data_IF_960502491849
#
_entry.id   IF_960502491849
#
_cell.length_a   1.000
_cell.length_b   1.000
_cell.length_c   1.000
_cell.angle_alpha   90.00
_cell.angle_beta   90.00
_cell.angle_gamma   90.00
#
_symmetry.space_group_name_H-M   'P 1'
#
loop_
_entity.id
_entity.type
_entity.pdbx_description
1 polymer ?
#
# COMPACT_ATOMS: atom_id res chain seq x y z
N UNK A 1 -9.27 -23.38 4.97
CA UNK A 1 -8.13 -22.10 4.50
C UNK A 1 -7.37 -22.91 5.50
N UNK A 2 -5.79 -22.56 5.25
CA UNK A 2 -4.97 -22.48 6.26
C UNK A 2 -4.75 -21.67 6.85
N UNK A 3 -4.79 -22.24 8.24
CA UNK A 3 -4.38 -21.02 9.35
C UNK A 3 -3.34 -20.13 8.76
N UNK A 4 -3.00 -19.61 9.73
CA UNK A 4 -1.33 -18.55 9.98
C UNK A 4 -0.72 -19.58 10.83
N UNK A 5 -1.08 -20.50 11.29
CA UNK A 5 0.06 -21.32 11.96
C UNK A 5 0.52 -22.52 11.30
N UNK A 6 -0.43 -22.74 10.25
CA UNK A 6 -0.31 -24.15 9.24
C UNK A 6 0.95 -23.39 8.22
N UNK A 7 0.76 -21.89 8.02
CA UNK A 7 1.42 -21.12 6.87
C UNK A 7 3.45 -21.30 7.31
N UNK A 8 3.02 -20.92 9.12
CA UNK A 8 4.20 -20.60 9.68
C UNK A 8 4.89 -22.17 9.85
N UNK A 9 4.37 -23.32 10.41
CA UNK A 9 4.69 -25.06 10.91
C UNK A 9 6.31 -24.94 9.67
N UNK A 10 5.81 -24.97 8.72
CA UNK A 10 7.37 -25.53 7.90
C UNK A 10 8.39 -24.41 7.72
N UNK A 11 8.53 -23.19 8.12
CA UNK A 11 9.80 -22.34 8.78
C UNK A 11 10.29 -22.85 9.90
N UNK A 12 9.04 -22.61 10.91
CA UNK A 12 9.42 -22.77 12.49
C UNK A 12 10.47 -24.81 12.31
N UNK A 13 10.00 -25.73 11.70
CA UNK A 13 10.02 -26.78 11.51
C UNK A 13 11.87 -27.14 10.85
N UNK A 14 12.08 -25.83 9.52
CA UNK A 14 12.95 -26.02 9.04
C UNK A 14 14.22 -25.27 9.47
N UNK A 15 13.97 -23.99 9.98
CA UNK A 15 14.55 -23.21 10.82
C UNK A 15 15.51 -23.37 12.23
N UNK A 16 16.31 -23.60 12.58
CA UNK A 16 16.93 -23.46 13.91
C UNK A 16 17.00 -22.30 14.57
N UNK A 17 17.01 -20.95 13.95
CA UNK A 17 17.18 -20.30 14.49
C UNK A 17 16.15 -19.17 13.75
N UNK A 18 14.79 -18.97 13.98
CA UNK A 18 13.70 -18.25 13.57
C UNK A 18 13.34 -17.24 14.98
N UNK A 19 12.99 -16.00 14.14
CA UNK A 19 12.36 -15.20 15.01
C UNK A 19 10.89 -14.41 13.56
N UNK A 20 10.06 -14.06 14.55
CA UNK A 20 8.32 -13.88 14.60
C UNK A 20 8.22 -12.50 14.50
N UNK A 21 8.28 -11.62 13.85
CA UNK A 21 7.79 -10.06 15.09
C UNK A 21 7.03 -9.31 13.87
N UNK A 22 5.92 -8.63 14.65
CA UNK A 22 4.83 -7.50 13.60
C UNK A 22 3.82 -7.27 14.67
N UNK A 23 2.97 -6.76 14.29
CA UNK A 23 1.43 -6.28 15.45
C UNK A 23 0.70 -7.14 14.61
N UNK A 24 0.38 -8.28 15.70
CA UNK A 24 -0.28 -9.28 15.90
C UNK A 24 -1.95 -8.57 16.20
N UNK A 25 -2.39 -7.48 16.26
CA UNK A 25 -3.64 -7.02 16.89
C UNK A 25 -4.07 -7.98 18.14
N UNK A 26 -3.86 -8.59 18.90
CA UNK A 26 -4.39 -9.25 20.30
C UNK A 26 -4.47 -8.68 21.48
N UNK A 27 -5.13 -7.62 21.70
CA UNK A 27 -5.08 -7.45 22.76
C UNK A 27 -5.87 -7.61 24.24
N UNK A 28 -6.38 -8.71 24.02
CA UNK A 28 -6.80 -9.58 24.81
C UNK A 28 -6.11 -10.41 25.21
N UNK A 29 -5.38 -10.95 25.01
CA UNK A 29 -3.73 -11.94 25.69
C UNK A 29 -3.22 -11.13 26.04
N UNK A 30 -2.67 -11.72 27.62
CA UNK A 30 -2.18 -11.25 28.78
C UNK A 30 -0.24 -12.14 27.95
N UNK A 31 0.40 -11.68 27.34
CA UNK A 31 1.63 -12.19 26.81
C UNK A 31 2.44 -11.58 27.98
N UNK A 32 2.42 -11.43 29.19
CA UNK A 32 3.21 -11.36 30.39
C UNK A 32 2.70 -12.01 31.48
N UNK A 33 1.60 -12.43 31.41
CA UNK A 33 1.45 -14.01 32.50
C UNK A 33 1.06 -15.24 31.85
N UNK A 34 0.89 -15.22 30.34
CA UNK A 34 0.68 -16.50 29.51
C UNK A 34 -0.21 -17.49 30.59
N UNK A 35 -1.09 -17.07 31.42
CA UNK A 35 -2.17 -17.45 32.11
C UNK A 35 -2.99 -17.16 31.63
N UNK A 36 -4.07 -18.34 31.25
CA UNK A 36 -5.44 -18.29 30.13
C UNK A 36 -6.21 -17.35 30.95
N UNK A 37 -6.55 -16.23 30.82
CA UNK A 37 -7.81 -15.18 30.86
C UNK A 37 -8.78 -16.07 29.87
N UNK A 38 -9.33 -16.79 30.56
CA UNK A 38 -10.85 -17.11 30.20
C UNK A 38 -11.83 -16.51 30.69
N UNK A 39 -11.61 -15.81 29.34
CA UNK A 39 -13.38 -14.82 29.21
C UNK A 39 -13.15 -14.87 27.67
N UNK A 40 -13.86 -15.84 26.61
CA UNK A 40 -14.94 -14.94 25.67
C UNK A 40 -13.89 -14.65 24.20
N UNK A 41 -13.76 -15.38 23.40
CA UNK A 41 -14.27 -15.73 22.10
C UNK A 41 -13.52 -15.22 21.21
N UNK A 42 -12.73 -15.76 19.89
CA UNK A 42 -12.62 -15.70 18.74
C UNK A 42 -10.91 -15.74 19.33
N UNK A 43 -10.59 -16.28 18.00
CA UNK A 43 -9.02 -17.10 17.59
C UNK A 43 -7.51 -16.86 19.11
N UNK A 44 -7.90 -16.64 20.24
CA UNK A 44 -7.03 -16.04 20.98
C UNK A 44 -5.78 -18.09 21.89
N UNK A 45 -6.15 -19.28 21.35
CA UNK A 45 -5.86 -19.86 21.53
C UNK A 45 -4.61 -20.82 20.86
N UNK A 46 -4.96 -20.62 18.96
CA UNK A 46 -3.52 -21.00 18.39
C UNK A 46 -2.58 -20.21 18.44
N UNK A 47 -2.15 -18.69 18.26
CA UNK A 47 -0.92 -18.25 18.13
C UNK A 47 -0.51 -18.71 19.43
N UNK A 48 -0.82 -19.01 20.90
CA UNK A 48 -0.45 -19.31 22.08
C UNK A 48 -0.16 -20.81 21.80
N UNK A 49 -0.74 -21.42 21.70
CA UNK A 49 -0.53 -23.16 21.52
C UNK A 49 0.77 -22.88 20.18
N UNK A 50 0.83 -22.03 19.30
CA UNK A 50 1.55 -22.33 18.30
C UNK A 50 3.01 -22.38 18.83
N UNK A 51 3.20 -20.83 19.75
CA UNK A 51 4.68 -20.23 19.96
C UNK A 51 4.64 -21.34 20.72
N UNK A 52 3.96 -21.82 22.22
CA UNK A 52 4.56 -23.09 22.82
C UNK A 52 5.02 -24.72 22.10
N UNK A 53 3.69 -24.75 21.50
CA UNK A 53 4.65 -26.62 20.40
C UNK A 53 5.32 -26.30 19.90
N UNK A 54 6.16 -25.02 19.94
CA UNK A 54 7.27 -25.02 18.50
C UNK A 54 8.48 -24.53 19.59
N UNK A 55 8.33 -24.18 21.11
CA UNK A 55 8.93 -23.59 21.49
C UNK A 55 9.75 -22.19 21.28
N UNK A 56 8.87 -21.50 20.72
CA UNK A 56 9.28 -19.69 20.91
C UNK A 56 8.94 -18.91 21.97
N UNK A 57 9.95 -18.47 22.21
CA UNK A 57 9.73 -17.23 23.47
C UNK A 57 9.50 -16.05 22.98
N UNK A 58 8.37 -15.56 23.35
CA UNK A 58 7.86 -14.10 23.09
C UNK A 58 8.62 -12.96 23.57
N UNK A 59 9.24 -12.20 23.55
CA UNK A 59 9.87 -11.23 24.33
C UNK A 59 9.75 -9.99 24.52
N UNK A 60 8.73 -9.26 24.20
CA UNK A 60 8.29 -8.05 24.15
C UNK A 60 7.25 -8.41 25.52
N UNK A 61 8.25 -7.48 26.48
CA UNK A 61 7.46 -7.63 28.27
C UNK A 61 6.74 -6.44 28.03
N UNK A 62 6.93 -5.11 27.20
CA UNK A 62 6.51 -3.86 27.55
C UNK A 62 5.13 -3.41 26.68
N UNK A 63 4.64 -2.48 27.38
CA UNK A 63 3.19 -2.16 26.13
C UNK A 63 3.95 -1.73 25.09
N UNK A 64 3.39 -2.12 23.71
CA UNK A 64 3.88 -1.08 22.29
C UNK A 64 2.77 -0.64 21.81
N UNK A 65 1.72 -0.55 22.74
CA UNK A 65 0.32 0.50 21.95
C UNK A 65 -0.25 1.49 23.49
N UNK A 66 0.17 2.41 23.37
CA UNK A 66 -0.32 3.11 24.23
C UNK A 66 -1.44 4.29 23.62
N UNK A 67 -2.52 4.70 24.06
CA UNK A 67 -3.85 5.03 23.77
C UNK A 67 -4.34 5.80 25.05
N UNK A 68 -4.30 6.97 25.36
CA UNK A 68 -4.32 7.99 26.38
C UNK A 68 -4.07 6.86 27.82
N UNK A 69 -5.29 6.39 28.25
CA UNK A 69 -4.91 5.28 29.89
C UNK A 69 -4.69 4.02 29.63
N UNK A 70 -4.64 3.63 28.04
CA UNK A 70 -5.01 2.27 28.08
C UNK A 70 -3.58 1.95 27.75
N UNK A 71 -2.41 0.85 27.94
CA UNK A 71 -1.74 0.25 27.20
C UNK A 71 -2.04 -0.92 26.95
N UNK A 72 -1.18 -1.44 26.01
CA UNK A 72 -1.47 -2.90 25.62
C UNK A 72 -0.26 -3.36 24.53
N UNK A 73 0.58 -4.63 24.21
CA UNK A 73 0.83 -5.31 23.84
C UNK A 73 0.44 -5.75 22.51
N UNK A 74 0.88 -5.28 21.44
CA UNK A 74 -0.12 -5.32 20.24
C UNK A 74 1.56 -5.75 19.43
N UNK A 75 2.60 -5.38 19.14
CA UNK A 75 3.77 -5.50 18.45
C UNK A 75 4.53 -6.65 19.61
N UNK A 76 4.42 -7.83 18.51
CA UNK A 76 5.30 -8.90 19.07
C UNK A 76 6.41 -9.04 18.32
N UNK A 77 7.31 -9.77 19.81
CA UNK A 77 8.42 -10.71 19.23
C UNK A 77 8.57 -11.93 19.34
N UNK A 78 8.73 -13.10 18.67
CA UNK A 78 8.70 -14.51 19.02
C UNK A 78 10.25 -14.57 18.62
N UNK A 79 11.01 -15.24 19.41
CA UNK A 79 12.21 -16.14 19.14
C UNK A 79 12.18 -17.29 19.55
N UNK A 80 13.16 -18.66 18.73
CA UNK A 80 13.32 -19.47 19.05
C UNK A 80 14.22 -19.67 20.37
N UNK A 81 13.79 -20.78 21.34
CA UNK A 81 14.60 -21.38 22.16
C UNK A 81 16.71 -20.78 22.00
N UNK A 82 16.59 -21.66 20.95
CA UNK A 82 18.29 -21.68 20.71
C UNK A 82 18.52 -20.10 20.44
N UNK A 83 17.95 -19.33 19.76
CA UNK A 83 18.05 -17.74 19.73
C UNK A 83 18.24 -17.05 20.71
N UNK A 84 17.16 -17.70 22.11
CA UNK A 84 17.14 -16.98 23.07
C UNK A 84 18.00 -17.26 24.08
N UNK A 85 18.73 -18.75 24.25
CA UNK A 85 19.63 -19.30 24.62
C UNK A 85 21.13 -18.46 24.23
N UNK A 86 21.12 -17.70 23.15
CA UNK A 86 22.31 -17.15 22.52
C UNK A 86 22.62 -15.72 23.16
N UNK A 87 21.52 -15.73 23.93
CA UNK A 87 21.38 -13.95 24.81
C UNK A 87 20.71 -13.01 23.79
N UNK A 88 19.62 -13.52 22.82
CA UNK A 88 18.21 -12.20 22.68
C UNK A 88 17.77 -11.40 23.40
N UNK A 89 17.84 -10.08 23.17
CA UNK A 89 17.83 -9.45 24.19
C UNK A 89 16.35 -8.85 23.84
N UNK A 90 15.33 -8.47 24.01
CA UNK A 90 14.10 -7.68 23.09
C UNK A 90 14.02 -6.20 24.48
N UNK A 91 13.81 -5.36 23.83
CA UNK A 91 13.72 -3.41 24.55
C UNK A 91 13.07 -3.28 23.85
N UNK A 92 11.94 -2.26 24.98
CA UNK A 92 10.59 -1.47 24.27
C UNK A 92 11.32 0.07 24.14
N UNK A 93 11.30 0.75 22.53
CA UNK A 93 11.49 1.93 22.57
C UNK A 93 10.78 2.65 22.06
N UNK A 94 10.77 4.31 22.74
CA UNK A 94 9.55 5.03 22.00
C UNK A 94 9.33 4.81 20.53
N UNK A 95 8.65 4.48 20.02
CA UNK A 95 8.06 4.21 18.24
C UNK A 95 7.83 5.76 17.80
N UNK A 96 6.84 5.57 16.76
CA UNK A 96 6.43 6.51 15.67
C UNK A 96 5.07 6.48 16.12
N UNK A 97 4.21 7.52 17.01
CA UNK A 97 3.00 7.28 16.91
C UNK A 97 2.67 7.00 18.55
N UNK A 98 1.37 6.29 18.53
CA UNK A 98 0.76 5.06 19.80
C UNK A 98 1.30 4.06 19.95
N UNK A 99 2.42 4.15 19.01
CA UNK A 99 2.88 2.65 19.07
C UNK A 99 4.77 2.75 19.66
N UNK A 100 5.22 2.21 20.48
CA UNK A 100 6.49 2.00 20.85
C UNK A 100 6.81 0.90 20.30
N UNK A 101 8.18 0.67 19.73
CA UNK A 101 9.26 -0.23 18.87
C UNK A 101 10.10 -1.09 19.41
N UNK A 102 9.46 -2.41 19.26
CA UNK A 102 9.97 -3.42 19.99
C UNK A 102 11.87 -3.43 19.40
N UNK A 103 13.02 -3.74 19.65
CA UNK A 103 14.15 -4.15 19.24
C UNK A 103 14.52 -4.90 20.00
N UNK A 104 15.39 -5.72 19.02
CA UNK A 104 15.82 -7.42 19.07
C UNK A 104 17.16 -7.68 18.98
N UNK A 105 18.06 -8.32 20.08
CA UNK A 105 19.20 -8.24 19.78
C UNK A 105 19.69 -9.54 19.44
N UNK A 106 20.58 -9.89 19.33
CA UNK A 106 21.46 -11.00 19.12
C UNK A 106 23.20 -10.73 18.77
N UNK A 107 23.49 -12.40 18.96
CA UNK A 107 25.35 -11.80 19.11
C UNK A 107 25.77 -12.44 18.36
N UNK A 108 26.72 -13.05 17.32
CA UNK A 108 27.52 -12.97 15.78
C UNK A 108 29.21 -12.73 15.85
N UNK A 109 30.25 -12.71 14.69
CA UNK A 109 31.45 -12.00 14.83
C UNK A 109 31.62 -12.33 12.96
N UNK A 110 32.31 -11.38 13.23
CA UNK A 110 32.99 -10.85 11.68
C UNK A 110 34.20 -9.76 11.68
N UNK A 111 35.15 -9.50 10.09
CA UNK A 111 36.33 -9.45 10.02
C UNK A 111 36.35 -7.94 9.54
N UNK A 112 37.13 -7.05 9.93
CA UNK A 112 37.67 -5.56 9.06
C UNK A 112 37.77 -5.52 7.45
N UNK A 113 37.12 -4.45 6.92
CA UNK A 113 38.14 -3.44 6.07
C UNK A 113 37.53 -2.71 4.88
N UNK A 114 37.70 -1.06 4.93
CA UNK A 114 37.40 -0.31 4.28
C UNK A 114 37.19 -0.64 2.48
N UNK A 115 36.41 0.08 1.68
CA UNK A 115 36.65 0.03 0.22
C UNK A 115 36.71 1.37 -0.20
N UNK A 116 36.65 2.05 -1.16
CA UNK A 116 36.86 2.94 -1.51
C UNK A 116 36.36 4.14 -2.85
N UNK A 117 35.41 5.04 -1.87
CA UNK A 117 34.45 6.12 -2.33
C UNK A 117 35.01 6.33 -3.93
N UNK A 118 34.30 5.54 -5.11
CA UNK A 118 34.79 6.61 -6.63
C UNK A 118 34.03 7.91 -6.56
N UNK A 119 35.01 8.98 -6.45
CA UNK A 119 34.92 10.29 -6.44
C UNK A 119 34.70 10.56 -8.11
N UNK A 120 33.55 10.77 -8.60
CA UNK A 120 33.03 11.23 -9.58
C UNK A 120 32.12 11.59 -9.81
N UNK A 121 32.10 13.42 -9.92
CA UNK A 121 30.82 14.44 -9.84
C UNK A 121 30.11 14.45 -9.35
N UNK A 122 30.11 14.83 -7.57
CA UNK A 122 29.09 14.61 -6.70
C UNK A 122 27.94 15.83 -6.90
N UNK A 123 26.76 15.83 -7.85
CA UNK A 123 25.79 16.46 -7.66
C UNK A 123 24.52 15.79 -6.83
N UNK A 124 24.14 16.92 -5.97
CA UNK A 124 23.41 16.53 -4.67
C UNK A 124 22.00 15.50 -5.38
N UNK A 125 21.72 14.72 -4.48
CA UNK A 125 20.24 13.82 -5.09
C UNK A 125 19.52 14.33 -5.60
N UNK A 126 19.25 15.62 -4.71
CA UNK A 126 17.75 16.02 -5.56
C UNK A 126 18.03 17.08 -6.78
N UNK A 127 18.84 17.68 -6.74
CA UNK A 127 19.39 17.86 -8.88
C UNK A 127 19.20 16.92 -9.51
N UNK A 128 20.08 15.56 -9.41
CA UNK A 128 19.86 14.52 -10.33
C UNK A 128 18.25 14.17 -10.35
N UNK A 129 17.77 14.11 -9.48
CA UNK A 129 16.40 13.82 -9.65
C UNK A 129 15.43 15.15 -10.08
N UNK A 130 15.97 16.15 -10.07
CA UNK A 130 15.14 17.26 -10.77
C UNK A 130 15.11 17.35 -12.63
N UNK A 131 16.90 16.84 -12.76
CA UNK A 131 17.31 16.39 -13.92
C UNK A 131 16.15 15.49 -15.22
N UNK A 132 16.46 14.27 -14.16
CA UNK A 132 15.39 13.32 -14.53
C UNK A 132 13.94 14.06 -14.24
N UNK A 133 13.22 14.25 -13.35
CA UNK A 133 11.66 14.52 -13.25
C UNK A 133 11.58 15.70 -14.96
N UNK A 134 12.50 16.71 -14.62
CA UNK A 134 12.26 17.27 -15.90
C UNK A 134 12.30 16.68 -17.45
N UNK A 135 13.35 16.42 -17.76
CA UNK A 135 13.40 15.01 -18.78
C UNK A 135 11.76 14.23 -18.96
N UNK A 136 11.80 13.61 -17.83
CA UNK A 136 10.17 12.90 -17.72
C UNK A 136 8.98 14.01 -18.23
N UNK A 137 8.81 15.36 -18.01
CA UNK A 137 7.97 15.81 -17.71
C UNK A 137 7.79 16.74 -19.44
N UNK A 138 9.36 17.15 -19.88
CA UNK A 138 9.59 17.49 -20.98
C UNK A 138 8.37 16.36 -22.24
N UNK A 139 9.19 15.17 -22.20
CA UNK A 139 8.50 14.34 -22.75
C UNK A 139 6.96 13.42 -22.67
N UNK A 140 6.14 14.05 -21.87
CA UNK A 140 5.20 13.85 -21.42
C UNK A 140 4.54 14.92 -22.21
N UNK A 141 4.89 16.21 -22.11
CA UNK A 141 4.56 17.28 -22.27
C UNK A 141 4.37 17.56 -23.95
N UNK A 142 5.16 16.32 -24.59
CA UNK A 142 5.89 16.53 -25.76
C UNK A 142 5.60 15.77 -27.06
N UNK A 143 5.47 14.58 -26.38
CA UNK A 143 5.36 13.19 -27.05
C UNK A 143 3.81 12.46 -26.16
N UNK A 144 3.35 12.95 -25.44
CA UNK A 144 1.99 12.41 -25.18
C UNK A 144 0.87 13.13 -24.90
N UNK A 145 -0.23 12.42 -26.14
CA UNK A 145 -1.34 13.53 -26.25
C UNK A 145 -2.50 13.45 -25.20
N UNK A 146 -2.69 14.62 -24.95
CA UNK A 146 -3.97 14.37 -23.64
C UNK A 146 -4.90 14.71 -24.81
N UNK A 147 -5.75 13.93 -24.38
CA UNK A 147 -7.13 13.87 -25.11
C UNK A 147 -8.43 14.28 -23.53
N UNK A 148 -8.69 15.50 -23.94
CA UNK A 148 -10.61 15.50 -23.12
C UNK A 148 -11.64 14.43 -23.40
N UNK A 149 -11.52 13.58 -22.80
CA UNK A 149 -12.99 12.84 -23.17
C UNK A 149 -13.86 12.75 -22.48
N UNK A 150 -15.15 13.32 -22.93
CA UNK A 150 -16.68 13.18 -22.15
C UNK A 150 -17.32 11.77 -21.98
N UNK A 151 -16.60 11.56 -20.96
CA UNK A 151 -17.41 10.10 -20.17
C UNK A 151 -18.94 10.30 -20.49
N UNK A 152 -19.81 9.78 -21.46
CA UNK A 152 -21.21 9.68 -20.86
C UNK A 152 -21.49 8.46 -20.34
N UNK A 153 -22.66 9.01 -19.28
CA UNK A 153 -22.94 8.07 -18.43
C UNK A 153 -24.12 7.19 -19.42
N UNK A 154 -23.65 5.76 -20.27
CA UNK A 154 -24.58 5.09 -20.62
C UNK A 154 -24.68 3.94 -20.10
N UNK A 155 -26.07 3.48 -19.89
CA UNK A 155 -26.40 2.46 -19.17
C UNK A 155 -25.19 1.47 -19.68
N UNK A 156 -25.15 0.21 -19.06
CA UNK A 156 -24.44 -0.73 -19.83
C UNK A 156 -24.61 -2.20 -20.39
N UNK A 157 -26.26 -1.99 -20.81
CA UNK A 157 -26.82 -3.27 -21.46
C UNK A 157 -27.17 -2.10 -22.61
N UNK A 158 -26.83 -0.85 -23.31
CA UNK A 158 -27.31 0.06 -24.43
C UNK A 158 -26.14 -0.76 -25.44
N UNK A 159 -26.75 -1.71 -26.19
CA UNK A 159 -26.13 -2.30 -27.42
C UNK A 159 -25.99 -1.25 -28.63
N UNK A 160 -25.10 -1.33 -29.87
CA UNK A 160 -25.25 -0.87 -31.12
C UNK A 160 -26.64 -1.14 -31.66
N UNK A 161 -27.49 -1.92 -31.16
CA UNK A 161 -28.88 -1.84 -32.01
C UNK A 161 -30.04 -1.44 -31.28
N UNK A 162 -29.56 -1.03 -30.23
CA UNK A 162 -30.06 0.08 -29.45
C UNK A 162 -30.11 1.23 -29.34
N UNK A 163 -28.73 2.02 -29.82
CA UNK A 163 -28.29 3.18 -30.07
C UNK A 163 -29.01 3.08 -31.73
N UNK A 164 -29.08 2.84 -32.94
CA UNK A 164 -29.18 2.51 -34.20
C UNK A 164 -30.75 2.74 -34.51
N UNK A 165 -31.43 1.86 -33.30
CA UNK A 165 -32.91 2.09 -33.46
C UNK A 165 -33.26 3.33 -32.79
N UNK A 166 -32.74 4.10 -31.89
CA UNK A 166 -32.69 5.30 -30.91
C UNK A 166 -32.70 6.13 -32.49
N UNK A 167 -31.60 6.10 -33.18
CA UNK A 167 -31.42 7.27 -33.82
C UNK A 167 -32.39 7.34 -34.97
N UNK A 168 -32.76 6.18 -35.37
CA UNK A 168 -33.57 5.88 -36.46
C UNK A 168 -35.30 6.61 -35.74
N UNK A 169 -35.31 5.96 -35.25
CA UNK A 169 -36.75 6.65 -34.40
C UNK A 169 -36.66 8.01 -34.43
N UNK A 170 -35.49 8.72 -34.12
CA UNK A 170 -35.58 10.20 -34.04
C UNK A 170 -35.55 10.93 -35.34
N UNK A 171 -34.61 9.98 -36.39
CA UNK A 171 -34.76 10.98 -37.33
C UNK A 171 -36.38 10.99 -38.47
N UNK A 172 -36.82 9.62 -37.86
CA UNK A 172 -38.25 9.65 -38.47
C UNK A 172 -39.21 10.43 -38.20
N UNK A 173 -38.92 10.54 -36.47
CA UNK A 173 -39.84 11.63 -35.64
C UNK A 173 -40.08 13.10 -35.88
N UNK A 174 -38.43 13.30 -36.82
CA UNK A 174 -38.05 15.00 -37.33
C UNK A 174 -38.56 15.82 -38.37
N UNK A 175 -38.97 14.09 -39.39
CA UNK A 175 -39.77 14.29 -40.63
C UNK A 175 -41.03 13.36 -40.61
N UNK A 176 -41.45 13.79 -39.79
CA UNK A 176 -43.18 13.38 -39.51
C UNK A 176 -44.40 13.49 -40.58
N UNK A 177 -44.99 12.65 -41.61
CA UNK A 177 -45.82 12.97 -42.21
C UNK A 177 -47.38 11.94 -41.48
N UNK A 178 -48.39 11.78 -41.74
CA UNK A 178 -49.06 11.42 -41.32
C UNK A 178 -48.89 9.95 -41.29
N UNK A 179 -48.54 9.01 -42.21
CA UNK A 179 -48.00 7.55 -42.33
C UNK A 179 -46.82 7.49 -41.48
N UNK A 180 -45.95 7.66 -40.89
CA UNK A 180 -44.69 8.12 -40.13
C UNK A 180 -45.22 7.44 -39.08
N UNK A 181 -46.56 7.86 -38.28
CA UNK A 181 -46.71 7.87 -36.71
C UNK A 181 -46.75 6.24 -36.49
N UNK A 182 -47.63 5.62 -37.50
CA UNK A 182 -47.74 4.23 -36.88
C UNK A 182 -46.47 3.34 -37.01
N UNK A 183 -45.68 3.20 -37.72
CA UNK A 183 -44.27 3.17 -38.01
C UNK A 183 -43.56 3.28 -36.64
N UNK A 184 -43.16 4.84 -36.16
CA UNK A 184 -42.68 4.99 -35.26
C UNK A 184 -43.49 4.55 -33.70
N UNK A 185 -44.83 4.65 -33.19
CA UNK A 185 -45.11 3.86 -32.27
C UNK A 185 -44.88 2.32 -32.28
N UNK A 186 -44.47 1.55 -33.54
CA UNK A 186 -44.16 0.32 -33.21
C UNK A 186 -42.63 0.31 -33.00
N UNK A 187 -41.92 1.03 -33.74
CA UNK A 187 -40.70 1.01 -33.34
C UNK A 187 -40.15 1.47 -32.14
N UNK A 188 -40.89 2.30 -31.59
CA UNK A 188 -40.84 2.60 -30.06
C UNK A 188 -41.11 1.62 -29.03
N UNK A 189 -41.96 1.03 -29.24
CA UNK A 189 -42.74 -0.11 -28.63
C UNK A 189 -41.27 -1.50 -28.60
N UNK A 190 -40.57 -2.29 -29.97
CA UNK A 190 -39.88 -2.89 -29.89
C UNK A 190 -38.62 -2.46 -29.16
N UNK A 191 -38.50 -0.82 -29.25
CA UNK A 191 -37.18 -0.76 -28.48
C UNK A 191 -37.12 -1.01 -27.20
N UNK A 192 -38.33 -0.46 -26.35
CA UNK A 192 -38.95 -0.63 -24.91
C UNK A 192 -38.48 -1.72 -24.77
N UNK A 193 -39.29 -3.12 -25.68
CA UNK A 193 -38.47 -4.30 -25.51
C UNK A 193 -37.66 -4.90 -25.21
N UNK A 194 -36.80 -4.76 -26.48
CA UNK A 194 -35.17 -5.06 -26.25
C UNK A 194 -33.95 -4.49 -25.26
N UNK A 195 -34.73 -2.98 -24.76
CA UNK A 195 -34.04 -2.49 -23.45
C UNK A 195 -34.52 -3.48 -22.44
N UNK A 196 -35.63 -4.05 -21.95
CA UNK A 196 -36.22 -4.41 -21.07
C UNK A 196 -35.07 -5.57 -21.03
N UNK A 197 -35.32 -7.00 -22.06
CA UNK A 197 -34.55 -7.98 -22.01
C UNK A 197 -32.90 -7.52 -22.04
N UNK A 198 -32.21 -6.97 -22.79
CA UNK A 198 -31.18 -6.26 -22.54
C UNK A 198 -30.55 -5.60 -21.40
N UNK A 199 -31.36 -5.06 -20.52
CA UNK A 199 -31.11 -5.09 -19.27
C UNK A 199 -31.36 -6.35 -18.69
N UNK A 200 -32.33 -7.10 -18.83
CA UNK A 200 -32.52 -8.68 -17.76
C UNK A 200 -31.31 -9.13 -18.34
N UNK A 201 -31.28 -9.53 -19.62
CA UNK A 201 -29.42 -9.97 -19.69
C UNK A 201 -28.48 -9.61 -18.76
N UNK A 202 -28.30 -8.14 -18.92
CA UNK A 202 -27.10 -7.81 -18.18
C UNK A 202 -27.47 -7.95 -16.90
N UNK A 203 -28.22 -7.79 -15.86
CA UNK A 203 -28.27 -8.14 -14.59
C UNK A 203 -28.41 -9.73 -14.39
N UNK A 204 -29.04 -10.59 -15.26
CA UNK A 204 -29.38 -12.34 -14.54
C UNK A 204 -28.16 -12.82 -15.53
N UNK A 205 -27.12 -12.92 -16.44
CA UNK A 205 -25.98 -13.22 -16.91
C UNK A 205 -24.88 -12.16 -16.67
N UNK A 206 -24.62 -11.26 -16.81
CA UNK A 206 -23.43 -10.78 -17.32
C UNK A 206 -23.23 -10.30 -15.95
N UNK A 207 -23.58 -9.78 -15.47
CA UNK A 207 -23.50 -9.15 -13.85
C UNK A 207 -22.54 -10.17 -13.20
N UNK A 208 -23.84 -11.81 -12.58
CA UNK A 208 -22.84 -12.88 -12.26
C UNK A 208 -22.01 -13.27 -12.26
N UNK A 209 -21.45 -13.23 -14.18
CA UNK A 209 -20.45 -13.52 -14.46
C UNK A 209 -19.12 -12.32 -13.97
N UNK A 210 -19.54 -11.22 -14.09
CA UNK A 210 -18.72 -10.77 -13.39
C UNK A 210 -17.75 -11.19 -11.44
N UNK A 211 -18.77 -12.17 -11.00
CA UNK A 211 -18.48 -11.93 -9.45
C UNK A 211 -17.24 -13.20 -9.43
N UNK A 212 -17.32 -13.65 -11.09
CA UNK A 212 -15.50 -14.50 -11.13
C UNK A 212 -14.71 -13.76 -12.13
N UNK A 213 -15.26 -12.49 -12.80
CA UNK A 213 -14.10 -12.97 -14.24
C UNK A 213 -13.22 -10.85 -13.53
N UNK A 214 -14.15 -10.61 -12.87
CA UNK A 214 -13.98 -8.77 -12.62
C UNK A 214 -14.90 -8.19 -11.05
N UNK A 215 -15.16 -9.19 -10.15
CA UNK A 215 -15.52 -8.60 -9.34
C UNK A 215 -15.62 -7.02 -8.58
N UNK A 216 -14.74 -6.59 -9.25
CA UNK A 216 -14.39 -4.98 -8.93
C UNK A 216 -15.73 -4.20 -9.39
N UNK A 217 -15.97 -4.89 -10.74
CA UNK A 217 -16.83 -4.06 -11.75
C UNK A 217 -18.20 -4.80 -11.49
N UNK A 218 -18.37 -5.73 -10.71
CA UNK A 218 -19.86 -5.77 -10.02
C UNK A 218 -19.93 -4.72 -8.87
N UNK A 219 -18.83 -4.40 -7.58
CA UNK A 219 -19.04 -4.29 -6.85
C UNK A 219 -19.09 -2.70 -7.39
N UNK A 220 -18.90 -2.15 -8.18
CA UNK A 220 -19.01 -1.09 -8.45
C UNK A 220 -20.78 -0.34 -9.07
N UNK A 221 -21.01 -1.41 -9.46
CA UNK A 221 -22.46 -1.52 -10.30
C UNK A 221 -23.50 -1.27 -9.29
N UNK A 222 -23.17 -2.50 -8.32
CA UNK A 222 -24.20 -2.70 -6.98
C UNK A 222 -24.27 -1.84 -6.08
N UNK A 223 -22.66 -0.87 -5.74
CA UNK A 223 -22.25 -0.04 -4.89
C UNK A 223 -23.26 1.45 -5.29
N UNK A 224 -23.80 1.93 -4.06
CA UNK A 224 -24.51 3.62 -3.92
C UNK A 224 -23.26 4.18 -4.86
N UNK A 225 -23.66 5.23 -5.58
CA UNK A 225 -23.01 6.21 -6.22
C UNK A 225 -22.60 7.21 -4.84
N UNK A 226 -21.69 7.47 -4.35
CA UNK A 226 -21.17 7.91 -3.23
C UNK A 226 -21.12 9.46 -3.69
N UNK A 227 -21.88 10.77 -3.47
CA UNK A 227 -21.82 12.09 -4.02
C UNK A 227 -20.44 12.14 -3.17
N UNK A 228 -19.57 13.36 -3.84
CA UNK A 228 -18.52 13.73 -3.30
C UNK A 228 -18.60 14.67 -2.00
N UNK A 229 -17.24 14.89 -1.24
CA UNK A 229 -17.28 15.57 -0.05
C UNK A 229 -17.53 17.42 -0.22
N UNK A 230 -18.95 17.61 0.15
CA UNK A 230 -18.74 19.46 0.22
C UNK A 230 -18.69 20.22 1.28
N UNK A 231 -19.12 19.44 2.33
CA UNK A 231 -18.86 19.95 2.96
C UNK A 231 -17.83 18.89 4.69
N UNK A 232 -17.55 19.58 5.49
CA UNK A 232 -16.82 18.63 6.73
C UNK A 232 -16.85 19.47 7.73
N UNK A 233 -17.29 18.76 8.52
CA UNK A 233 -17.14 19.01 10.38
C UNK A 233 -16.22 18.88 11.27
N UNK A 234 -15.52 20.22 11.61
CA UNK A 234 -14.15 20.13 12.37
C UNK A 234 -14.49 21.32 13.71
N UNK A 235 -14.45 20.30 14.76
CA UNK A 235 -14.71 20.95 15.96
C UNK A 235 -16.08 22.03 16.36
N UNK A 236 -16.82 21.88 15.82
CA UNK A 236 -18.05 22.27 15.91
C UNK A 236 -18.11 23.49 14.91
N UNK A 237 -16.96 23.59 13.52
CA UNK A 237 -17.25 24.62 12.53
C UNK A 237 -17.73 23.57 11.20
N UNK A 238 -18.48 24.33 10.48
CA UNK A 238 -18.75 23.55 9.36
C UNK A 238 -17.90 24.17 8.18
N UNK A 239 -16.96 23.29 7.39
CA UNK A 239 -15.65 24.06 5.73
C UNK A 239 -17.05 23.50 4.71
N UNK A 240 -16.84 23.92 3.99
CA UNK A 240 -17.46 23.85 2.37
C UNK A 240 -16.18 24.30 1.23
N UNK A 241 -14.96 24.83 1.88
CA UNK A 241 -14.37 25.31 0.55
C UNK A 241 -13.36 23.99 0.38
N UNK A 242 -12.67 24.06 -0.72
CA UNK A 242 -12.04 22.31 -1.07
C UNK A 242 -10.73 22.67 -0.48
N UNK A 243 -9.96 23.60 -0.53
CA UNK A 243 -8.56 23.59 0.33
C UNK A 243 -8.84 23.56 1.02
N UNK A 244 -9.80 24.19 2.13
CA UNK A 244 -9.49 24.26 3.67
C UNK A 244 -9.98 22.70 4.25
N UNK A 245 -11.00 22.37 2.97
CA UNK A 245 -11.29 20.60 3.74
C UNK A 245 -9.72 19.72 3.73
N UNK A 246 -9.30 20.37 2.46
CA UNK A 246 -7.95 19.49 2.42
C UNK A 246 -7.19 19.82 3.75
N UNK A 247 -6.86 21.06 4.00
CA UNK A 247 -6.10 21.83 5.21
C UNK A 247 -6.98 20.93 6.73
N UNK A 248 -8.10 20.67 6.97
CA UNK A 248 -8.44 20.04 8.22
C UNK A 248 -8.15 18.71 8.07
N UNK A 249 -8.48 17.84 6.90
CA UNK A 249 -7.72 16.73 6.76
C UNK A 249 -5.86 16.44 7.20
N UNK A 250 -5.43 17.25 6.42
CA UNK A 250 -3.87 17.41 6.81
C UNK A 250 -3.88 17.49 8.41
N UNK A 251 -4.08 18.75 8.98
CA UNK A 251 -4.22 19.40 10.21
C UNK A 251 -4.76 17.81 11.19
N UNK A 252 -5.97 17.30 11.18
CA UNK A 252 -6.29 15.79 11.92
C UNK A 252 -5.41 14.96 11.56
N UNK A 253 -4.97 14.97 10.43
CA UNK A 253 -4.26 13.44 10.19
C UNK A 253 -2.70 13.84 10.80
N UNK A 254 -1.93 14.97 10.68
CA UNK A 254 -0.88 14.84 11.42
C UNK A 254 -1.29 14.94 13.20
N UNK A 255 -1.99 15.24 13.33
CA UNK A 255 -2.33 15.39 14.98
C UNK A 255 -2.35 14.40 15.55
N UNK A 256 -3.34 13.62 14.66
CA UNK A 256 -3.92 12.22 15.39
C UNK A 256 -3.14 10.86 14.73
N UNK A 257 -2.39 11.18 14.52
CA UNK A 257 -1.98 9.82 13.21
C UNK A 257 -0.43 9.98 13.42
N UNK A 258 0.40 11.25 13.01
CA UNK A 258 2.07 11.30 13.23
C UNK A 258 2.40 12.05 13.98
N UNK A 259 3.45 11.08 14.86
CA UNK A 259 4.25 12.06 16.04
C UNK A 259 5.40 12.52 15.55
N UNK A 260 5.85 13.79 16.19
CA UNK A 260 6.85 14.47 16.49
C UNK A 260 8.10 13.85 16.76
N UNK A 261 9.27 13.24 15.66
CA UNK A 261 10.30 12.60 16.07
C UNK A 261 11.11 13.37 17.00
N UNK A 262 11.39 13.20 18.54
CA UNK A 262 12.49 14.16 19.16
C UNK A 262 13.67 13.99 19.28
N UNK A 263 13.92 13.56 18.02
CA UNK A 263 15.44 13.57 17.37
C UNK A 263 16.92 13.14 17.91
N UNK A 264 15.94 12.17 19.26
CA UNK A 264 17.35 11.27 20.39
C UNK A 264 16.91 10.01 19.57
N UNK A 265 17.49 9.51 18.48
CA UNK A 265 18.13 7.86 18.74
C UNK A 265 18.14 7.27 20.11
N UNK A 266 17.30 6.27 19.92
CA UNK A 266 17.41 5.22 21.25
C UNK A 266 18.53 4.94 21.78
N UNK A 267 19.26 4.60 22.92
CA UNK A 267 20.52 4.03 23.32
C UNK A 267 20.43 2.79 22.74
N UNK A 268 21.13 2.79 21.47
CA UNK A 268 21.21 1.04 20.75
C UNK A 268 22.81 0.63 21.46
N UNK A 269 22.20 -0.67 22.46
CA UNK A 269 23.73 -0.78 23.34
C UNK A 269 24.77 -1.20 21.99
N UNK A 270 25.86 -0.58 22.15
CA UNK A 270 27.21 -1.06 20.78
C UNK A 270 27.45 -2.73 21.03
N UNK A 271 26.37 -3.46 20.50
CA UNK A 271 26.47 -4.66 20.28
C UNK A 271 27.22 -4.97 19.01
N UNK A 272 28.04 -6.35 18.52
CA UNK A 272 28.25 -6.71 17.16
C UNK A 272 27.95 -6.38 16.21
N UNK A 273 28.27 -5.66 15.08
CA UNK A 273 28.22 -5.17 13.74
C UNK A 273 28.50 -6.82 12.58
N UNK A 274 26.79 -6.85 12.37
CA UNK A 274 26.80 -7.33 11.13
C UNK A 274 27.12 -6.63 9.93
N UNK A 275 28.14 -6.78 9.15
CA UNK A 275 28.54 -5.96 7.94
C UNK A 275 27.83 -6.72 6.79
N UNK A 276 26.39 -5.77 6.38
CA UNK A 276 25.95 -5.75 5.24
C UNK A 276 27.21 -5.04 4.09
N UNK A 277 27.00 -6.16 3.06
CA UNK A 277 27.93 -5.19 2.01
C UNK A 277 27.45 -4.22 1.73
N UNK A 278 28.54 -3.40 0.68
CA UNK A 278 27.40 -2.11 0.81
C UNK A 278 26.69 -2.27 -0.63
N UNK A 279 25.52 -1.67 0.09
CA UNK A 279 24.52 -2.16 -1.11
C UNK A 279 24.65 -0.73 -2.47
N UNK A 280 24.89 -2.21 -3.70
CA UNK A 280 24.70 -1.64 -5.05
C UNK A 280 23.60 -1.62 -5.71
N UNK A 281 23.19 -0.85 -6.33
CA UNK A 281 21.79 -1.03 -7.01
C UNK A 281 22.56 -1.16 -8.46
N UNK A 282 21.98 -2.27 -9.18
CA UNK A 282 22.59 -2.35 -10.61
C UNK A 282 21.13 -1.83 -11.39
N UNK A 283 21.55 -1.36 -12.85
CA UNK A 283 20.53 -1.08 -13.33
C UNK A 283 19.80 -2.17 -14.22
N UNK A 284 20.43 -3.35 -14.20
CA UNK A 284 19.71 -4.86 -14.54
C UNK A 284 18.61 -5.01 -13.26
N UNK A 285 18.57 -5.03 -12.09
CA UNK A 285 17.58 -5.26 -10.89
C UNK A 285 16.42 -3.43 -11.55
N UNK A 286 16.96 -2.45 -11.39
CA UNK A 286 15.50 -1.32 -11.35
C UNK A 286 15.21 -1.90 -12.86
N UNK A 287 15.31 -1.90 -13.97
CA UNK A 287 14.98 -2.31 -14.69
C UNK A 287 13.82 -3.36 -14.46
N UNK A 288 14.17 -4.22 -14.16
CA UNK A 288 13.48 -5.70 -13.83
C UNK A 288 12.50 -5.58 -12.71
N UNK A 289 12.36 -4.40 -11.85
CA UNK A 289 11.40 -3.81 -10.89
C UNK A 289 10.24 -2.48 -11.79
N UNK A 290 11.38 -1.47 -12.41
CA UNK A 290 10.20 -0.49 -13.50
C UNK A 290 9.03 -1.71 -14.46
N UNK A 291 9.54 -2.74 -14.66
CA UNK A 291 9.22 -3.84 -15.78
C UNK A 291 7.95 -4.36 -15.17
N UNK A 292 7.98 -4.73 -13.82
CA UNK A 292 7.00 -4.86 -12.90
C UNK A 292 6.14 -4.14 -12.34
N UNK A 293 5.84 -2.79 -12.75
CA UNK A 293 5.16 -2.13 -11.96
C UNK A 293 3.64 -2.24 -12.58
N UNK A 294 2.54 -1.78 -12.09
CA UNK A 294 1.04 -1.72 -12.41
C UNK A 294 1.06 -0.29 -13.50
N UNK A 295 0.53 -0.30 -14.24
CA UNK A 295 0.34 0.57 -15.32
C UNK A 295 -0.75 1.50 -14.93
N UNK A 296 -1.60 1.00 -14.33
CA UNK A 296 -2.76 1.58 -13.41
C UNK A 296 -2.78 2.08 -12.18
N UNK A 297 -1.89 2.11 -11.80
CA UNK A 297 -1.62 3.04 -10.11
C UNK A 297 -1.32 4.60 -10.23
N UNK A 298 -2.08 5.14 -9.18
CA UNK A 298 -2.03 6.54 -8.94
C UNK A 298 -0.19 6.95 -8.74
N UNK A 299 -0.67 8.05 -9.14
CA UNK A 299 0.77 8.49 -9.02
C UNK A 299 1.39 9.16 -7.73
N UNK A 300 2.31 9.67 -6.67
CA UNK A 300 2.56 10.06 -5.93
C UNK A 300 2.66 11.62 -6.24
N UNK A 301 3.19 12.37 -5.37
CA UNK A 301 3.51 13.53 -5.53
C UNK A 301 3.99 14.48 -6.87
N UNK A 302 5.15 13.46 -7.14
CA UNK A 302 5.92 13.55 -8.50
C UNK A 302 5.52 13.36 -9.79
N UNK A 303 4.31 13.06 -9.71
CA UNK A 303 3.33 12.84 -10.92
C UNK A 303 3.50 12.31 -12.14
N UNK A 304 4.52 11.28 -11.77
CA UNK A 304 5.30 10.74 -13.03
C UNK A 304 4.26 9.19 -13.10
N UNK A 305 3.75 9.14 -14.06
CA UNK A 305 2.80 8.21 -14.47
C UNK A 305 3.59 6.53 -14.35
N UNK A 306 3.03 6.02 -13.98
CA UNK A 306 3.70 4.05 -13.98
C UNK A 306 3.53 3.60 -15.13
N UNK A 307 2.78 4.24 -16.45
CA UNK A 307 2.81 3.61 -17.46
C UNK A 307 4.58 4.17 -18.23
N UNK A 308 4.44 5.27 -17.95
CA UNK A 308 5.55 6.59 -18.46
C UNK A 308 6.76 5.56 -18.12
N UNK A 309 7.34 5.18 -16.70
CA UNK A 309 8.41 4.24 -16.10
C UNK A 309 8.35 3.20 -16.75
N UNK A 310 7.24 2.23 -17.11
CA UNK A 310 7.19 0.71 -17.60
C UNK A 310 7.69 1.03 -19.16
N UNK A 311 6.96 2.03 -19.79
CA UNK A 311 7.22 1.92 -21.22
C UNK A 311 8.87 2.32 -21.64
N UNK A 312 9.73 3.24 -20.91
CA UNK A 312 10.72 3.70 -21.52
C UNK A 312 11.57 3.35 -20.01
N UNK A 313 11.51 2.03 -19.46
CA UNK A 313 12.03 1.18 -18.27
C UNK A 313 13.34 1.45 -18.47
N UNK A 314 13.88 1.01 -19.96
CA UNK A 314 15.21 0.56 -20.17
C UNK A 314 16.17 2.47 -19.97
N UNK A 315 15.35 3.18 -20.39
CA UNK A 315 16.11 4.86 -20.05
C UNK A 315 16.08 5.20 -18.75
N UNK A 316 15.08 4.95 -17.85
CA UNK A 316 14.33 5.27 -16.55
C UNK A 316 15.36 4.87 -15.35
N UNK A 317 16.04 3.33 -15.94
CA UNK A 317 16.50 2.37 -15.18
C UNK A 317 18.26 2.99 -15.18
N UNK A 318 18.29 3.57 -16.27
CA UNK A 318 19.40 4.17 -16.60
C UNK A 318 20.27 5.32 -15.33
N UNK A 319 18.90 5.83 -15.31
CA UNK A 319 19.05 7.26 -14.54
C UNK A 319 19.08 6.90 -13.20
N UNK A 320 17.72 5.70 -12.63
CA UNK A 320 17.70 5.54 -11.60
C UNK A 320 18.11 5.28 -10.83
N UNK A 321 19.28 4.81 -11.49
CA UNK A 321 20.63 3.85 -10.76
C UNK A 321 21.64 5.07 -10.38
N UNK A 322 21.63 5.93 -11.00
CA UNK A 322 23.00 6.84 -10.82
C UNK A 322 22.37 7.56 -9.41
N UNK A 323 20.83 8.08 -9.55
CA UNK A 323 19.94 8.55 -8.42
C UNK A 323 20.29 7.77 -7.28
N UNK A 324 19.92 6.50 -7.26
CA UNK A 324 19.70 5.39 -6.03
C UNK A 324 21.30 5.31 -5.44
N UNK A 325 22.00 5.33 -6.30
CA UNK A 325 23.47 5.10 -5.73
C UNK A 325 24.06 5.86 -4.88
N UNK A 326 23.60 7.39 -5.61
CA UNK A 326 24.48 8.81 -4.72
C UNK A 326 23.83 8.95 -3.64
N UNK A 327 22.32 8.77 -3.60
CA UNK A 327 21.44 8.36 -2.01
C UNK A 327 21.57 7.93 -1.37
N UNK A 328 22.16 6.66 -1.61
CA UNK A 328 22.55 5.21 -1.00
C UNK A 328 23.97 5.76 0.04
N UNK A 329 25.19 6.69 -0.97
CA UNK A 329 26.33 7.20 -0.35
C UNK A 329 26.29 8.05 -0.07
N UNK A 330 24.94 8.83 -0.24
CA UNK A 330 25.05 10.23 0.66
C UNK A 330 24.31 10.02 1.79
N UNK A 331 23.74 9.10 2.10
CA UNK A 331 22.14 8.94 3.10
C UNK A 331 21.08 9.97 2.73
N UNK A 332 21.14 10.87 1.61
CA UNK A 332 19.88 11.80 1.23
C UNK A 332 18.87 11.41 0.63
N UNK A 333 18.25 11.69 0.39
CA UNK A 333 16.63 11.36 -0.72
C UNK A 333 16.64 13.10 -1.32
N UNK A 334 15.66 12.60 -2.67
CA UNK A 334 14.84 13.69 -3.25
C UNK A 334 13.45 14.19 -2.54
N UNK A 335 13.99 15.72 -2.83
CA UNK A 335 12.56 16.35 -1.65
C UNK A 335 11.32 15.29 -1.95
N UNK A 336 10.83 15.32 -3.33
CA UNK A 336 9.53 14.56 -3.86
C UNK A 336 9.38 13.02 -3.10
N UNK A 337 10.70 12.50 -2.65
CA UNK A 337 10.06 11.24 -2.49
C UNK A 337 10.37 11.50 -0.45
N UNK A 338 10.61 12.28 0.08
CA UNK A 338 10.31 12.47 1.27
C UNK A 338 8.81 13.02 1.93
N UNK A 339 7.89 13.49 0.69
CA UNK A 339 7.11 13.37 0.61
C UNK A 339 5.62 12.79 0.31
N UNK A 340 4.29 12.94 0.62
CA UNK A 340 3.21 12.01 0.14
C UNK A 340 2.34 12.72 -0.15
N UNK A 341 1.28 12.04 -0.65
CA UNK A 341 -0.32 12.81 -1.21
C UNK A 341 -0.71 12.04 -0.29
N UNK A 342 -1.49 12.64 0.68
CA UNK A 342 -2.38 12.13 1.46
C UNK A 342 -3.82 11.72 0.90
N UNK A 343 -4.40 10.78 0.41
CA UNK A 343 -5.70 10.44 0.02
C UNK A 343 -6.53 10.05 1.13
N UNK A 344 -7.96 10.86 1.69
CA UNK A 344 -8.56 10.85 3.00
C UNK A 344 -9.60 9.41 2.54
N UNK A 345 -9.25 7.94 2.71
CA UNK A 345 -10.41 7.11 2.65
C UNK A 345 -11.41 7.16 3.83
N UNK A 346 -12.61 7.24 3.17
CA UNK A 346 -13.65 6.76 4.28
C UNK A 346 -14.17 5.16 4.77
N UNK A 347 -13.97 5.12 5.90
CA UNK A 347 -14.35 3.59 6.46
C UNK A 347 -16.02 3.48 6.86
N UNK A 348 -16.71 4.46 7.56
CA UNK A 348 -17.81 4.08 8.11
C UNK A 348 -18.42 5.55 8.88
N UNK A 349 -20.05 5.72 8.35
CA UNK A 349 -20.41 6.42 9.26
C UNK A 349 -20.60 7.74 8.31
N UNK A 350 -21.13 9.09 9.16
CA UNK A 350 -20.94 9.99 8.07
C UNK A 350 -20.01 10.99 7.94
N UNK A 351 -20.19 10.84 6.56
CA UNK A 351 -18.77 11.86 5.98
C UNK A 351 -18.86 12.61 6.25
N UNK A 352 -19.39 13.66 7.19
CA UNK A 352 -19.05 14.93 7.09
C UNK A 352 -17.66 15.17 7.99
N UNK A 353 -17.57 13.59 9.31
CA UNK A 353 -17.39 13.65 10.22
C UNK A 353 -15.88 13.32 9.69
N UNK A 354 -14.85 13.90 10.23
CA UNK A 354 -13.09 13.78 9.79
C UNK A 354 -12.69 12.65 10.32
N UNK A 355 -13.32 12.18 11.57
CA UNK A 355 -12.30 10.92 12.42
C UNK A 355 -12.46 9.41 12.01
N UNK A 356 -13.47 9.20 10.68
CA UNK A 356 -14.01 8.08 10.43
C UNK A 356 -13.11 7.69 9.14
N UNK A 357 -12.39 8.84 8.49
CA UNK A 357 -11.49 8.49 7.32
C UNK A 357 -10.05 8.25 7.99
N UNK A 358 -8.97 7.40 7.23
CA UNK A 358 -7.87 6.90 6.92
C UNK A 358 -7.04 7.90 5.99
N UNK A 359 -5.61 7.73 6.72
CA UNK A 359 -5.05 8.88 5.99
C UNK A 359 -4.42 7.56 4.58
N UNK A 360 -4.29 7.49 3.47
CA UNK A 360 -3.42 6.75 2.72
C UNK A 360 -2.58 7.68 1.67
N UNK A 361 -1.42 7.27 2.24
CA UNK A 361 0.28 7.62 1.55
C UNK A 361 0.15 7.17 0.47
N UNK A 362 0.16 8.39 -0.82
CA UNK A 362 0.71 8.23 -2.09
C UNK A 362 2.21 8.63 -2.52
N UNK A 363 2.89 7.93 -2.25
CA UNK A 363 4.54 8.39 -2.40
C UNK A 363 4.97 7.89 -4.13
N UNK A 364 6.25 8.67 -4.02
CA UNK A 364 6.91 8.05 -5.33
C UNK A 364 6.99 6.93 -5.92
N UNK A 365 6.56 6.42 -7.02
CA UNK A 365 6.85 5.26 -7.69
C UNK A 365 7.88 4.91 -7.79
N UNK A 366 9.18 5.86 -7.69
CA UNK A 366 10.78 5.80 -7.88
C UNK A 366 11.37 5.44 -6.18
N UNK A 367 10.81 6.28 -5.21
CA UNK A 367 11.01 6.22 -4.00
C UNK A 367 10.37 4.24 -3.64
N UNK A 368 9.64 4.20 -4.01
CA UNK A 368 9.36 2.71 -3.31
C UNK A 368 9.94 2.13 -4.29
N UNK A 369 10.08 1.94 -5.87
CA UNK A 369 11.76 0.99 -6.09
C UNK A 369 12.30 0.52 -5.44
N UNK A 370 13.48 1.73 -4.97
CA UNK A 370 14.56 1.94 -4.56
C UNK A 370 14.87 1.14 -3.22
N UNK A 371 13.03 1.89 -2.34
CA UNK A 371 13.02 0.67 -1.35
C UNK A 371 12.72 -1.01 -0.98
N UNK A 372 12.14 -0.69 -2.28
CA UNK A 372 11.76 -2.60 -2.71
C UNK A 372 13.38 -3.54 -2.81
N UNK A 373 14.17 -2.62 -3.93
CA UNK A 373 15.43 -3.15 -3.75
C UNK A 373 16.28 -3.71 -2.20
N UNK A 374 16.26 -2.24 -1.43
CA UNK A 374 16.79 -2.76 -0.73
C UNK A 374 16.40 -3.32 0.78
N UNK A 375 15.14 -3.52 0.30
CA UNK A 375 14.25 -4.46 1.21
C UNK A 375 14.92 -5.91 0.59
N UNK A 376 15.31 -6.29 -0.92
CA UNK A 376 15.62 -7.32 -1.35
C UNK A 376 17.05 -7.58 -0.57
N UNK A 377 17.64 -6.60 -0.53
CA UNK A 377 18.98 -6.91 -0.10
C UNK A 377 19.07 -7.62 1.19
N UNK A 378 18.42 -6.48 2.13
CA UNK A 378 18.50 -6.55 3.74
C UNK A 378 17.56 -8.36 3.78
N UNK A 379 16.60 -8.57 3.10
CA UNK A 379 15.75 -10.08 3.35
C UNK A 379 17.16 -11.07 2.99
N UNK A 380 18.08 -11.07 1.53
CA UNK A 380 18.88 -11.74 1.18
C UNK A 380 20.33 -12.10 2.60
N UNK A 381 20.53 -10.75 2.62
CA UNK A 381 21.45 -10.89 3.67
C UNK A 381 20.75 -11.43 5.28
N UNK A 382 19.95 -11.02 5.75
CA UNK A 382 18.86 -11.81 7.02
C UNK A 382 19.10 -13.15 6.55
N UNK A 383 18.58 -14.09 5.62
CA UNK A 383 18.61 -15.45 5.13
C UNK A 383 19.89 -15.92 4.70
N UNK A 384 20.89 -15.63 4.48
CA UNK A 384 22.08 -15.84 4.49
C UNK A 384 22.64 -15.99 5.64
N UNK A 385 22.85 -15.30 6.44
CA UNK A 385 23.01 -14.86 7.75
C UNK A 385 22.18 -16.23 8.95
N UNK A 386 20.99 -17.00 8.45
CA UNK A 386 20.34 -17.72 9.15
C UNK A 386 19.67 -17.08 10.32
N UNK A 387 19.24 -15.76 9.71
CA UNK A 387 18.35 -14.83 10.15
C UNK A 387 16.91 -14.87 9.97
N UNK A 388 16.66 -16.02 10.08
CA UNK A 388 14.81 -16.50 9.66
C UNK A 388 13.83 -15.40 10.66
N UNK A 389 13.46 -13.91 9.69
CA UNK A 389 12.49 -12.84 10.09
C UNK A 389 11.13 -13.39 9.11
N UNK A 390 10.32 -13.19 9.86
CA UNK A 390 8.66 -13.93 9.71
C UNK A 390 8.24 -12.03 10.07
N UNK A 391 7.76 -11.35 9.39
CA UNK A 391 6.39 -10.67 9.21
C UNK A 391 5.12 -11.37 9.10
N UNK A 392 4.38 -11.05 9.81
CA UNK A 392 3.01 -11.72 9.60
C UNK A 392 2.32 -11.25 7.90
N UNK A 393 1.57 -11.95 7.54
CA UNK A 393 1.31 -12.07 6.17
C UNK A 393 0.67 -10.75 5.74
N UNK A 394 0.08 -9.70 7.18
CA UNK A 394 -0.46 -8.27 6.46
C UNK A 394 0.92 -7.33 6.28
N UNK A 395 1.90 -7.52 7.11
CA UNK A 395 2.93 -6.99 6.97
C UNK A 395 4.02 -7.28 5.65
N UNK A 396 3.77 -8.35 5.65
CA UNK A 396 4.35 -9.21 4.38
C UNK A 396 3.51 -8.74 3.71
N UNK A 397 2.51 -8.41 3.17
CA UNK A 397 1.34 -7.81 2.53
C UNK A 397 1.03 -6.48 2.53
N UNK A 398 2.50 -5.61 3.23
CA UNK A 398 2.10 -4.21 3.23
C UNK A 398 3.11 -4.05 2.11
N UNK A 399 4.54 -4.97 2.17
CA UNK A 399 5.58 -4.62 1.21
C UNK A 399 4.76 -5.81 0.02
N UNK A 400 4.37 -6.54 -0.17
CA UNK A 400 3.97 -7.58 -0.88
C UNK A 400 1.92 -7.33 -1.34
N UNK A 401 1.73 -6.16 -0.73
CA UNK A 401 0.49 -5.40 -1.47
C UNK A 401 1.27 -4.02 -2.18
N UNK A 402 2.53 -3.74 -1.78
CA UNK A 402 3.15 -3.38 -2.12
C UNK A 402 3.40 -4.42 -3.97
N UNK A 403 4.26 -5.39 -3.17
CA UNK A 403 4.75 -5.94 -4.07
C UNK A 403 3.62 -7.02 -5.36
N UNK A 404 2.67 -7.78 -4.46
CA UNK A 404 1.42 -8.38 -5.57
C UNK A 404 0.26 -7.77 -6.34
N UNK A 405 0.94 -6.47 -5.99
CA UNK A 405 -0.18 -5.59 -7.08
C UNK A 405 0.89 -4.87 -7.64
N UNK A 406 2.36 -5.28 -8.08
CA UNK A 406 3.08 -4.67 -9.48
C UNK A 406 2.89 -5.55 -10.21
#
# INVERSE_FOLDING_TARGET
METLTDQLLPYVRKHRNFIMAGDFNLPHVDWCSLLQSSHSGYDDPLLTNFAFSNNLSQMVAEPTCIQGNSASILDLVFVSDDMYAKGAICSVVDGIADHRMPILEFRGRTANQSTPVMKRFSFPVNQLWCFFKAAVYHCLKHFVPVRKKKIRKTSPWTSREIIHKKRRIRRLSANSTGTNKNLIARLRLELKQEIREAKRNYCYSSLLNFLTEDPSRFWRYISPQKPGLSELKVCNSVVCDPSAIAGAFNDYFFFSVFTIDNGSLPNIPVGREYLMPPLHVSETGVLSALLKLNAKKATGPDDIPNIFLIRYAEWCSKFLTVIYNVSLASGELPMDWSCARIVPLHKSGPRTDVIIYRPISLLSTCSKVMEHIIYKYLSLFLEENNITFFLPAWFDSYYTRLCECY
#
